data_IF_355557770437
#
_entry.id   IF_355557770437
#
_cell.length_a   1.000
_cell.length_b   1.000
_cell.length_c   1.000
_cell.angle_alpha   90.00
_cell.angle_beta   90.00
_cell.angle_gamma   90.00
#
_symmetry.space_group_name_H-M   'P 1'
#
loop_
_entity.id
_entity.type
_entity.pdbx_description
1 polymer ?
#
# COMPACT_ATOMS: atom_id res chain seq x y z
N UNK A 1 10.78 3.01 -1.40
CA UNK A 1 9.13 2.48 -0.96
C UNK A 1 8.16 1.85 -2.66
N UNK A 2 7.73 0.98 -2.38
CA UNK A 2 6.85 0.32 -3.45
C UNK A 2 5.82 0.07 -2.96
N UNK A 3 5.07 1.27 -4.00
CA UNK A 3 3.10 0.81 -4.49
C UNK A 3 3.03 0.22 -5.42
N UNK A 4 1.75 -1.12 -4.86
CA UNK A 4 1.23 -2.06 -5.28
C UNK A 4 -0.51 -1.73 -5.56
N UNK A 5 -1.08 -2.20 -6.41
CA UNK A 5 -2.12 -2.37 -6.40
C UNK A 5 -2.51 -4.27 -6.71
N UNK A 6 -3.66 -5.00 -5.74
CA UNK A 6 -3.57 -6.29 -5.49
C UNK A 6 -4.91 -6.25 -5.63
N UNK A 7 -5.07 -7.70 -5.58
CA UNK A 7 -6.37 -8.85 -4.94
C UNK A 7 -5.74 -9.87 -4.39
N UNK A 8 -6.51 -10.18 -2.99
CA UNK A 8 -6.40 -11.65 -2.32
C UNK A 8 -7.31 -12.32 -3.06
N UNK A 9 -6.32 -13.85 -3.08
CA UNK A 9 -7.17 -15.03 -4.03
C UNK A 9 -8.71 -14.75 -3.81
N UNK A 10 -9.44 -14.69 -2.45
CA UNK A 10 -10.43 -15.09 -2.94
C UNK A 10 -11.42 -13.82 -2.75
N UNK A 11 -11.02 -12.96 -3.70
CA UNK A 11 -12.12 -11.54 -3.31
C UNK A 11 -11.78 -10.83 -4.63
N UNK A 12 -12.84 -9.88 -4.79
CA UNK A 12 -12.45 -9.40 -6.35
C UNK A 12 -12.01 -8.18 -6.36
N UNK A 13 -12.15 -7.51 -4.81
CA UNK A 13 -12.10 -6.22 -4.42
C UNK A 13 -10.47 -5.62 -4.54
N UNK A 14 -9.85 -4.86 -5.02
CA UNK A 14 -8.73 -4.07 -5.03
C UNK A 14 -8.53 -3.43 -4.58
N UNK A 15 -6.95 -3.82 -3.65
CA UNK A 15 -6.30 -3.20 -2.55
C UNK A 15 -5.31 -2.20 -3.40
N UNK A 16 -4.81 -0.69 -2.35
CA UNK A 16 -3.85 -0.52 -2.55
C UNK A 16 -3.16 0.29 -1.61
N UNK A 17 -2.09 -0.57 -1.81
CA UNK A 17 -0.82 -0.90 -0.88
C UNK A 17 0.51 -0.68 -1.11
N UNK A 18 1.28 -1.50 -0.08
CA UNK A 18 2.48 -1.21 -0.15
C UNK A 18 3.56 -2.55 -0.25
N UNK A 19 4.48 -2.45 -0.21
CA UNK A 19 5.49 -3.68 0.17
C UNK A 19 5.90 -3.78 1.52
N UNK A 20 5.92 -4.43 2.55
CA UNK A 20 6.47 -4.17 3.56
C UNK A 20 7.29 -5.62 3.89
N UNK A 21 8.85 -5.52 3.45
CA UNK A 21 9.49 -7.05 4.04
C UNK A 21 8.51 -8.25 3.18
N UNK A 22 8.69 -7.98 1.83
CA UNK A 22 8.05 -9.06 1.08
C UNK A 22 6.52 -8.85 1.28
N UNK A 23 5.85 -8.16 2.05
CA UNK A 23 4.50 -8.68 2.13
C UNK A 23 3.44 -7.26 1.51
N UNK A 24 2.52 -7.81 0.89
CA UNK A 24 1.88 -6.58 0.64
C UNK A 24 0.50 -6.17 1.95
N UNK A 25 0.63 -5.06 1.75
CA UNK A 25 0.18 -4.42 3.39
C UNK A 25 -0.73 -3.28 2.87
N UNK A 26 -2.45 -3.31 2.63
CA UNK A 26 -3.17 -2.20 2.35
C UNK A 26 -3.14 -1.18 3.35
N UNK A 27 -3.03 -0.11 2.17
CA UNK A 27 -3.10 1.42 3.14
C UNK A 27 -4.02 1.36 4.31
N UNK A 28 -5.34 0.42 3.99
CA UNK A 28 -6.84 0.77 4.66
C UNK A 28 -6.12 0.25 6.24
N UNK A 29 -5.32 -1.45 6.06
CA UNK A 29 -5.02 -1.84 7.12
C UNK A 29 -4.26 -0.92 8.10
N UNK A 30 -3.46 -0.26 6.84
CA UNK A 30 -2.30 0.34 8.15
C UNK A 30 -2.55 1.99 8.69
N UNK A 31 -3.84 2.20 8.10
CA UNK A 31 -4.14 3.89 8.56
C UNK A 31 -5.37 3.02 9.68
N UNK A 32 -5.88 1.55 9.98
CA UNK A 32 -6.52 1.60 10.91
C UNK A 32 -5.88 1.52 11.94
N UNK A 33 -5.01 0.32 12.12
CA UNK A 33 -3.79 0.00 12.69
C UNK A 33 -2.62 1.46 13.41
N UNK A 34 -2.35 2.50 12.66
CA UNK A 34 -1.78 3.55 13.20
C UNK A 34 -2.87 4.47 13.39
N UNK A 35 -3.83 4.27 13.42
CA UNK A 35 -4.63 5.44 14.05
C UNK A 35 -4.36 7.05 13.05
N UNK A 36 -4.02 6.60 12.04
CA UNK A 36 -3.72 7.99 11.37
C UNK A 36 -4.84 7.82 9.88
N UNK A 37 -5.86 8.47 9.89
CA UNK A 37 -6.75 7.75 8.61
C UNK A 37 -6.14 8.89 7.87
N UNK A 38 -6.19 8.59 6.27
CA UNK A 38 -5.25 9.34 5.23
C UNK A 38 -6.09 8.99 3.90
N UNK A 39 -7.19 10.17 3.54
CA UNK A 39 -8.06 9.80 2.29
C UNK A 39 -7.42 9.44 1.55
N UNK A 40 -6.30 10.18 1.28
CA UNK A 40 -5.20 10.53 -0.05
C UNK A 40 -4.95 8.93 -0.05
N UNK A 41 -5.40 7.91 0.92
CA UNK A 41 -4.97 6.58 0.23
C UNK A 41 -5.80 5.61 -0.06
N UNK A 42 -7.08 5.77 -0.36
CA UNK A 42 -7.99 5.16 -0.58
C UNK A 42 -7.53 4.45 -1.90
N UNK A 43 -7.16 4.96 -2.47
CA UNK A 43 -6.96 4.56 -3.77
C UNK A 43 -5.62 5.36 -4.50
N UNK A 44 -5.37 4.54 -5.82
CA UNK A 44 -4.06 4.72 -6.37
C UNK A 44 -4.38 6.23 -7.08
N UNK A 45 -5.92 6.59 -7.67
CA UNK A 45 -5.85 7.52 -7.83
C UNK A 45 -5.84 8.74 -7.28
N UNK A 46 -6.78 8.85 -5.77
CA UNK A 46 -6.06 9.77 -4.84
C UNK A 46 -5.14 10.11 -4.52
N UNK A 47 -4.17 8.84 -4.22
CA UNK A 47 -2.98 9.26 -4.13
C UNK A 47 -2.18 10.11 -5.05
N UNK A 48 -2.50 9.90 -6.70
CA UNK A 48 -1.86 10.55 -7.97
C UNK A 48 -2.55 12.31 -7.60
N UNK A 49 -3.67 12.43 -6.89
CA UNK A 49 -4.16 13.60 -7.30
C UNK A 49 -3.77 14.34 -6.19
N UNK A 50 -3.11 13.87 -4.94
CA UNK A 50 -2.69 14.43 -3.90
C UNK A 50 -1.08 14.41 -3.56
N UNK A 51 -0.82 14.45 -4.78
CA UNK A 51 1.08 14.35 -4.14
C UNK A 51 1.61 15.87 -4.36
N UNK A 52 2.31 16.34 -3.25
CA UNK A 52 3.37 15.21 -2.78
C UNK A 52 2.99 15.30 -1.28
N UNK A 53 1.45 15.62 -1.17
CA UNK A 53 1.37 15.09 0.55
C UNK A 53 0.86 13.37 0.96
N UNK A 54 0.27 12.88 -0.58
CA UNK A 54 -0.31 11.37 -0.24
C UNK A 54 1.36 10.39 -0.09
N UNK A 55 2.41 10.89 -0.71
CA UNK A 55 3.51 10.58 -0.70
C UNK A 55 4.26 10.53 0.31
N UNK A 56 3.99 11.08 1.20
CA UNK A 56 5.12 11.89 2.46
C UNK A 56 3.76 10.71 3.72
N UNK A 57 2.79 10.58 3.19
CA UNK A 57 1.62 10.16 4.05
C UNK A 57 1.53 8.82 3.75
N UNK A 58 2.18 7.63 2.63
CA UNK A 58 2.33 6.68 2.29
C UNK A 58 3.58 6.11 3.13
N UNK A 59 5.01 7.33 2.83
CA UNK A 59 5.98 6.40 3.34
C UNK A 59 5.86 6.72 4.93
N UNK A 60 5.37 7.09 5.47
CA UNK A 60 5.07 7.32 7.25
C UNK A 60 4.45 6.51 7.32
N UNK A 61 3.57 5.83 6.63
CA UNK A 61 2.44 4.79 7.39
C UNK A 61 3.68 3.05 6.68
N UNK A 62 4.25 3.09 5.53
CA UNK A 62 4.95 1.81 5.26
C UNK A 62 6.05 1.92 6.27
N UNK A 63 6.39 3.26 6.89
CA UNK A 63 7.41 2.97 7.92
C UNK A 63 6.95 2.49 9.20
N UNK A 64 5.92 2.88 9.38
CA UNK A 64 4.98 2.40 10.95
C UNK A 64 5.17 0.94 10.35
N UNK A 65 4.35 0.31 9.44
CA UNK A 65 4.25 -1.11 8.98
C UNK A 65 5.27 -1.84 9.34
N UNK A 66 6.89 -1.19 8.76
CA UNK A 66 7.92 -2.03 8.92
C UNK A 66 8.16 -2.40 10.46
N UNK A 67 7.51 -0.97 11.59
CA UNK A 67 8.93 -1.31 12.72
C UNK A 67 7.04 -2.13 13.15
N UNK A 68 5.76 -2.43 12.66
CA UNK A 68 4.62 -3.03 13.83
C UNK A 68 4.16 -4.00 12.34
N UNK A 69 5.01 -4.68 11.84
CA UNK A 69 4.49 -5.74 10.70
C UNK A 69 4.15 -7.34 11.66
N UNK A 70 4.93 -7.43 12.75
CA UNK A 70 4.54 -8.29 13.76
C UNK A 70 3.18 -8.13 14.37
N UNK A 71 2.37 -7.26 14.50
CA UNK A 71 1.52 -7.03 15.15
C UNK A 71 0.42 -7.01 14.37
N UNK A 72 0.71 -7.30 13.00
CA UNK A 72 -0.54 -7.89 11.99
C UNK A 72 -0.78 -9.17 12.27
N UNK A 73 -1.67 -9.31 11.73
CA UNK A 73 -2.57 -10.67 11.76
C UNK A 73 -2.61 -11.28 10.20
N UNK A 74 -3.00 -12.83 10.65
CA UNK A 74 -2.76 -12.76 8.47
C UNK A 74 -3.88 -12.53 7.98
N UNK A 75 -5.15 -11.28 8.39
CA UNK A 75 -5.40 -11.37 7.27
C UNK A 75 -5.33 -9.55 6.99
N UNK A 76 -4.07 -9.47 7.80
CA UNK A 76 -3.86 -7.59 7.52
C UNK A 76 -2.82 -8.04 6.70
N UNK A 77 -1.85 -8.84 6.41
CA UNK A 77 -0.98 -8.33 5.77
C UNK A 77 -0.75 -9.96 5.10
N UNK A 78 -0.28 -9.68 3.77
CA UNK A 78 -0.37 -11.12 3.03
C UNK A 78 1.26 -11.07 2.18
N UNK A 79 1.51 -12.42 2.06
CA UNK A 79 3.00 -12.67 1.47
C UNK A 79 2.53 -12.38 -0.29
N UNK A 80 4.07 -11.53 -0.84
CA UNK A 80 3.58 -10.96 -1.88
C UNK A 80 2.70 -12.27 -3.05
N UNK A 81 3.34 -13.60 -2.64
CA UNK A 81 3.23 -14.75 -3.78
C UNK A 81 1.88 -15.16 -3.63
N UNK A 82 1.22 -14.57 -2.53
CA UNK A 82 0.10 -15.20 -2.61
C UNK A 82 -0.98 -14.21 -2.46
N UNK A 83 -1.01 -12.72 -3.40
CA UNK A 83 -1.90 -12.28 -3.98
C UNK A 83 -1.53 -11.74 -5.56
N UNK A 84 -2.26 -11.50 -6.14
CA UNK A 84 -2.43 -10.77 -7.61
C UNK A 84 -1.82 -9.52 -7.88
N UNK A 85 -0.91 -8.86 -8.51
CA UNK A 85 -0.20 -7.84 -8.47
C UNK A 85 -1.21 -7.15 -9.57
N UNK A 86 -1.72 -6.30 -10.22
CA UNK A 86 -2.61 -5.80 -10.76
C UNK A 86 -2.03 -4.72 -11.71
N UNK A 87 -2.48 -4.76 -13.28
CA UNK A 87 -2.06 -4.16 -14.36
C UNK A 87 -2.70 -2.59 -14.12
N UNK A 88 -2.21 -1.34 -14.40
CA UNK A 88 -0.85 -1.10 -14.59
C UNK A 88 -0.51 -0.74 -13.19
N UNK A 89 0.57 -1.75 -12.65
CA UNK A 89 1.52 -1.64 -11.98
C UNK A 89 2.39 -0.54 -12.82
N UNK A 90 1.74 0.11 -13.86
CA UNK A 90 2.58 2.26 -13.48
C UNK A 90 2.57 2.73 -12.63
N UNK A 91 1.43 2.33 -11.65
CA UNK A 91 1.26 3.14 -11.01
C UNK A 91 2.88 3.42 -9.94
N UNK A 92 3.51 2.20 -9.95
CA UNK A 92 4.60 1.99 -9.08
C UNK A 92 5.58 2.48 -9.99
N UNK A 93 5.60 2.83 -11.08
CA UNK A 93 6.86 2.89 -12.75
C UNK A 93 6.42 4.44 -12.37
N UNK A 94 5.47 4.69 -12.50
CA UNK A 94 5.58 6.22 -12.34
C UNK A 94 6.17 6.99 -11.20
N UNK A 95 6.05 6.09 -10.00
CA UNK A 95 6.95 6.82 -9.18
C UNK A 95 8.78 6.43 -9.07
N UNK A 96 8.40 5.18 -9.64
CA UNK A 96 9.93 5.40 -10.07
C UNK A 96 10.87 6.39 -10.90
N UNK A 97 10.22 6.45 -11.93
CA UNK A 97 10.46 7.79 -12.84
C UNK A 97 10.62 8.63 -12.43
N UNK A 98 9.52 9.13 -11.73
CA UNK A 98 9.69 10.61 -10.92
C UNK A 98 10.37 10.81 -9.83
N UNK A 99 10.79 9.58 -9.70
CA UNK A 99 11.79 9.97 -8.55
C UNK A 99 13.09 10.09 -8.91
N UNK A 100 13.53 9.20 -10.07
CA UNK A 100 14.68 9.20 -10.59
C UNK A 100 15.32 10.58 -11.53
#
# INVERSE_FOLDING_TARGET
MKLIRFTIAESPNVCFGGVVRDQAVPFSVLQGKAGKPCPYLADSRSYLANLPDSERSAKELLAWGERHLDELSQGERFPLRAVRLLEPVEVVALFDFGLT
#
